data_IF_756598058555
#
_entry.id   IF_756598058555
#
_cell.length_a   1.000
_cell.length_b   1.000
_cell.length_c   1.000
_cell.angle_alpha   90.00
_cell.angle_beta   90.00
_cell.angle_gamma   90.00
#
_symmetry.space_group_name_H-M   'P 1'
#
loop_
_entity.id
_entity.type
_entity.pdbx_description
1 polymer ?
#
# COMPACT_ATOMS: atom_id res chain seq x y z
N UNK A 1 -20.35 7.48 -0.38
CA UNK A 1 -19.20 7.91 -1.81
C UNK A 1 -18.77 6.87 -1.49
N UNK A 2 -17.92 5.86 -1.89
CA UNK A 2 -16.89 5.05 -1.34
C UNK A 2 -15.32 5.32 -2.65
N UNK A 3 -14.79 5.78 -1.78
CA UNK A 3 -13.14 6.59 -2.38
C UNK A 3 -12.64 5.78 -3.50
N UNK A 4 -12.23 6.27 -4.29
CA UNK A 4 -11.38 5.19 -5.10
C UNK A 4 -10.43 4.45 -4.45
N UNK A 5 -10.05 4.78 -3.83
CA UNK A 5 -8.80 3.85 -2.94
C UNK A 5 -9.41 2.26 -2.47
N UNK A 6 -10.67 2.17 -1.92
CA UNK A 6 -11.93 1.21 -1.81
C UNK A 6 -12.01 0.51 -3.12
N UNK A 7 -12.28 0.93 -4.42
CA UNK A 7 -12.30 -0.12 -5.66
C UNK A 7 -10.97 -0.89 -5.73
N UNK A 8 -10.04 0.29 -5.46
CA UNK A 8 -8.09 -0.82 -5.77
C UNK A 8 -7.97 -2.03 -4.62
N UNK A 9 -8.93 -1.96 -3.28
CA UNK A 9 -9.08 -2.90 -2.50
C UNK A 9 -9.88 -3.79 -2.92
N UNK A 10 -11.11 -3.51 -3.22
CA UNK A 10 -11.95 -4.52 -3.43
C UNK A 10 -11.39 -6.03 -4.21
N UNK A 11 -10.95 -5.10 -5.60
CA UNK A 11 -9.78 -5.86 -6.67
C UNK A 11 -8.75 -6.90 -5.92
N UNK A 12 -8.19 -6.24 -5.08
CA UNK A 12 -7.29 -7.10 -4.68
C UNK A 12 -7.42 -8.27 -3.39
N UNK A 13 -8.51 -7.55 -3.08
CA UNK A 13 -8.65 -8.59 -1.87
C UNK A 13 -10.05 -9.65 -2.29
N UNK A 14 -10.39 -9.65 -3.24
CA UNK A 14 -11.19 -10.26 -4.35
C UNK A 14 -10.47 -11.67 -5.04
N UNK A 15 -9.27 -10.85 -5.51
CA UNK A 15 -8.84 -11.49 -5.85
C UNK A 15 -7.89 -12.87 -5.34
N UNK A 16 -7.47 -12.09 -3.98
CA UNK A 16 -6.56 -13.35 -3.51
C UNK A 16 -7.86 -14.41 -2.52
N UNK A 17 -8.81 -13.66 -2.67
CA UNK A 17 -9.98 -15.05 -1.97
C UNK A 17 -10.29 -15.96 -3.07
N UNK A 18 -10.20 -15.33 -4.21
CA UNK A 18 -9.84 -16.04 -5.24
C UNK A 18 -9.01 -17.77 -5.41
N UNK A 19 -7.84 -16.84 -4.86
CA UNK A 19 -6.37 -17.90 -4.81
C UNK A 19 -6.52 -18.38 -3.40
N UNK A 20 -7.02 -17.95 -2.37
CA UNK A 20 -7.42 -18.20 -0.69
C UNK A 20 -6.30 -17.66 -0.41
N UNK A 21 -7.04 -17.07 1.00
CA UNK A 21 -6.27 -16.20 2.22
C UNK A 21 -5.41 -17.58 2.56
N UNK A 22 -5.25 -18.82 2.86
CA UNK A 22 -4.41 -19.67 3.28
C UNK A 22 -2.91 -19.45 2.45
N UNK A 23 -3.29 -20.10 1.04
CA UNK A 23 -2.38 -20.35 0.59
C UNK A 23 -1.60 -18.78 0.02
N UNK A 24 -2.14 -17.73 -0.08
CA UNK A 24 -1.54 -16.37 0.12
C UNK A 24 -0.86 -16.04 0.70
N UNK A 25 -0.99 -16.53 2.24
CA UNK A 25 0.13 -16.40 3.32
C UNK A 25 1.13 -17.31 3.10
N UNK A 26 0.62 -18.10 2.53
CA UNK A 26 2.07 -19.72 2.81
C UNK A 26 3.15 -18.78 1.53
N UNK A 27 2.27 -18.38 0.66
CA UNK A 27 3.22 -17.89 -0.71
C UNK A 27 3.98 -16.84 -0.03
N UNK A 28 3.63 -15.86 0.44
CA UNK A 28 4.42 -14.95 1.33
C UNK A 28 5.50 -14.54 2.37
N UNK A 29 4.84 -15.80 2.72
CA UNK A 29 5.85 -16.04 3.75
C UNK A 29 6.77 -17.15 3.41
N UNK A 30 7.06 -17.20 2.11
CA UNK A 30 7.65 -18.34 1.19
C UNK A 30 8.84 -17.30 0.61
N UNK A 31 10.37 -18.26 0.15
CA UNK A 31 11.20 -17.36 -0.76
C UNK A 31 10.38 -16.93 -2.65
N UNK A 32 9.61 -17.71 -2.52
CA UNK A 32 8.92 -17.37 -3.59
C UNK A 32 7.48 -16.26 -3.68
N UNK A 33 7.80 -15.27 -2.52
CA UNK A 33 6.37 -14.21 -1.60
C UNK A 33 6.54 -13.34 -3.43
N UNK A 34 8.17 -12.71 -3.77
CA UNK A 34 8.08 -11.62 -4.78
C UNK A 34 7.64 -12.28 -5.79
N UNK A 35 7.49 -13.19 -6.41
CA UNK A 35 6.90 -14.27 -8.15
C UNK A 35 5.18 -13.84 -7.35
N UNK A 36 5.27 -14.34 -6.37
CA UNK A 36 3.50 -14.11 -6.60
C UNK A 36 3.08 -12.95 -6.23
N UNK A 37 3.55 -12.11 -5.02
CA UNK A 37 3.27 -10.60 -5.24
C UNK A 37 3.06 -10.17 -6.85
N UNK A 38 3.95 -10.16 -7.67
CA UNK A 38 3.77 -9.79 -8.85
C UNK A 38 3.08 -10.48 -9.96
N UNK A 39 2.43 -11.33 -9.81
CA UNK A 39 1.31 -12.31 -10.75
C UNK A 39 0.47 -11.53 -9.85
N UNK A 40 -0.08 -11.34 -8.38
CA UNK A 40 -1.21 -10.24 -8.12
C UNK A 40 -1.53 -9.51 -8.60
N UNK A 41 -0.18 -8.77 -8.70
CA UNK A 41 -0.25 -7.05 -9.17
C UNK A 41 -0.23 -7.45 -10.96
N UNK A 42 -0.18 -8.29 -11.47
CA UNK A 42 -0.43 -8.38 -12.88
C UNK A 42 -1.87 -8.39 -13.43
N UNK A 43 -2.16 -9.43 -12.26
CA UNK A 43 -3.66 -9.97 -12.77
C UNK A 43 -4.86 -9.09 -12.15
N UNK A 44 -4.32 -7.96 -11.32
CA UNK A 44 -5.25 -6.75 -10.74
C UNK A 44 -4.87 -5.19 -11.80
N UNK A 45 -3.86 -5.07 -11.97
CA UNK A 45 -3.34 -3.87 -12.60
C UNK A 45 -4.48 -3.30 -13.84
N UNK A 46 -4.30 -4.02 -14.53
CA UNK A 46 -5.76 -3.81 -15.73
C UNK A 46 -6.61 -3.17 -15.03
N UNK A 47 -7.73 -4.23 -14.27
CA UNK A 47 -8.57 -3.71 -13.60
C UNK A 47 -8.54 -2.19 -12.65
N UNK A 48 -7.55 -2.21 -11.88
CA UNK A 48 -8.00 -0.94 -11.00
C UNK A 48 -6.84 -0.12 -11.90
N UNK A 49 -6.24 0.18 -12.86
CA UNK A 49 -5.88 1.17 -13.84
C UNK A 49 -7.64 1.50 -14.67
N UNK A 50 -8.80 0.59 -15.13
CA UNK A 50 -9.78 1.15 -15.24
C UNK A 50 -10.44 1.47 -14.23
N UNK A 51 -10.52 1.86 -13.34
CA UNK A 51 -10.72 2.64 -12.42
C UNK A 51 -10.29 3.85 -12.39
N UNK A 52 -8.79 3.68 -12.55
CA UNK A 52 -7.81 4.98 -11.85
C UNK A 52 -7.00 5.06 -13.01
N UNK A 53 -6.68 5.49 -14.64
CA UNK A 53 -5.65 5.69 -15.17
C UNK A 53 -4.37 6.12 -14.59
N UNK A 54 -3.25 5.46 -15.24
CA UNK A 54 -2.11 6.44 -15.14
C UNK A 54 -0.71 5.47 -13.20
N UNK A 55 0.04 6.52 -13.51
CA UNK A 55 0.58 6.37 -12.18
C UNK A 55 -0.08 6.18 -11.13
N UNK A 56 -1.74 7.08 -10.42
CA UNK A 56 -2.64 7.10 -9.48
C UNK A 56 -2.91 5.50 -9.39
N UNK A 57 -3.69 4.61 -10.41
CA UNK A 57 -3.92 3.59 -10.35
C UNK A 57 -2.80 2.53 -10.26
N UNK A 58 -1.74 2.43 -10.40
CA UNK A 58 -0.79 2.05 -10.11
C UNK A 58 -0.15 2.44 -8.72
N UNK A 59 -0.51 3.53 -8.03
CA UNK A 59 0.24 3.51 -6.40
C UNK A 59 -0.92 3.20 -5.83
N UNK A 60 -2.11 3.01 -6.55
CA UNK A 60 -3.69 2.38 -5.67
C UNK A 60 -3.52 1.57 -5.11
N UNK A 61 -3.13 0.10 -6.13
CA UNK A 61 -2.59 -0.86 -6.71
C UNK A 61 -0.94 -1.52 -5.38
N UNK A 62 -0.09 -0.47 -5.60
CA UNK A 62 0.78 -1.27 -4.72
C UNK A 62 1.04 -0.77 -3.12
N UNK A 63 -0.14 0.08 -2.95
CA UNK A 63 -0.40 1.20 -1.37
C UNK A 63 -1.52 -0.33 -0.99
N UNK A 64 -2.29 -0.95 -1.58
CA UNK A 64 -3.13 -2.17 -1.06
C UNK A 64 -2.28 -3.69 -1.15
N UNK A 65 -1.83 -3.68 -1.85
CA UNK A 65 -0.85 -4.62 -2.02
C UNK A 65 0.17 -5.09 -0.75
N UNK A 66 0.97 -4.24 -0.81
CA UNK A 66 2.12 -3.67 0.24
C UNK A 66 1.42 -4.07 1.69
N UNK A 67 0.00 -3.06 1.75
CA UNK A 67 -0.54 -3.42 3.13
C UNK A 67 -1.26 -4.64 3.41
N UNK A 68 -1.83 -5.22 2.34
CA UNK A 68 -2.19 -6.46 2.54
C UNK A 68 -0.87 -7.53 2.73
N UNK A 69 0.45 -7.51 2.31
CA UNK A 69 1.53 -8.10 2.53
C UNK A 69 1.80 -8.09 4.12
N UNK A 70 1.82 -6.77 4.24
CA UNK A 70 2.11 -6.19 5.76
C UNK A 70 1.10 -7.30 7.13
N UNK A 71 -0.11 -7.22 6.30
CA UNK A 71 -0.97 -7.68 7.41
C UNK A 71 -1.29 -9.19 7.47
N UNK A 72 -0.56 -10.19 6.14
CA UNK A 72 -0.33 -11.12 6.23
C UNK A 72 0.56 -11.33 6.97
N UNK A 73 1.69 -11.19 7.00
CA UNK A 73 2.41 -10.77 8.15
C UNK A 73 2.67 -10.96 9.70
N UNK A 74 1.24 -10.13 9.99
CA UNK A 74 0.84 -9.37 11.11
C UNK A 74 1.77 -8.12 11.51
N UNK A 75 2.53 -7.56 10.74
CA UNK A 75 2.98 -6.34 11.01
C UNK A 75 1.87 -5.22 10.73
N UNK A 76 1.73 -4.56 12.28
CA UNK A 76 0.66 -3.66 12.08
C UNK A 76 0.71 -2.11 11.32
N UNK A 77 -0.38 -1.61 10.55
CA UNK A 77 0.13 -0.88 9.41
C UNK A 77 -1.58 -0.26 9.00
N UNK A 78 -1.27 1.14 9.17
CA UNK A 78 -2.62 1.97 9.21
C UNK A 78 -2.31 3.25 7.83
N UNK A 79 -3.02 2.99 6.81
CA UNK A 79 -2.96 2.88 5.53
C UNK A 79 -3.95 4.59 5.39
N UNK A 80 -3.33 5.14 4.39
CA UNK A 80 -4.23 6.85 3.96
C UNK A 80 -4.70 7.69 5.03
N UNK A 81 -3.33 7.77 5.64
CA UNK A 81 -3.21 8.29 7.03
C UNK A 81 -3.10 9.51 6.52
N UNK A 82 -3.80 10.70 7.19
CA UNK A 82 -3.60 12.30 7.43
C UNK A 82 -2.19 12.46 8.39
N UNK A 83 -1.08 13.09 8.15
CA UNK A 83 -0.65 13.00 9.64
C UNK A 83 -0.27 14.79 9.47
N UNK A 84 -0.44 15.58 10.29
CA UNK A 84 -0.21 16.95 10.10
C UNK A 84 -0.31 17.88 8.85
N UNK A 85 -1.47 17.18 8.43
CA UNK A 85 -2.27 18.24 7.30
C UNK A 85 -1.74 17.03 6.11
N UNK A 86 -0.61 16.09 5.88
CA UNK A 86 -0.24 15.35 4.54
C UNK A 86 -0.79 14.12 4.73
N UNK A 87 -0.90 13.62 3.69
CA UNK A 87 -1.21 12.25 3.53
C UNK A 87 -0.27 11.48 2.85
N UNK A 88 -0.47 10.63 3.62
CA UNK A 88 1.11 9.56 3.72
C UNK A 88 0.26 7.94 3.03
N UNK A 89 0.73 6.85 2.68
CA UNK A 89 -0.08 5.82 1.74
C UNK A 89 0.03 5.02 3.32
N UNK A 90 0.92 4.41 3.84
CA UNK A 90 1.11 4.00 4.56
C UNK A 90 1.98 4.25 5.88
N UNK A 91 1.39 3.85 7.45
CA UNK A 91 2.48 3.89 8.64
C UNK A 91 2.51 2.90 9.51
N UNK A 92 3.57 2.65 9.73
CA UNK A 92 3.75 0.99 10.47
C UNK A 92 4.24 1.44 12.05
N UNK A 93 4.52 1.52 12.92
CA UNK A 93 2.90 0.40 13.17
C UNK A 93 1.63 1.06 13.01
N UNK A 94 1.50 2.50 13.18
CA UNK A 94 0.44 3.18 13.58
C UNK A 94 0.76 4.76 13.38
N UNK A 95 -0.28 5.76 13.06
CA UNK A 95 -0.43 7.62 13.40
C UNK A 95 -0.33 7.97 14.72
N UNK A 96 -0.79 6.96 15.65
CA UNK A 96 -0.58 7.37 16.96
C UNK A 96 1.14 7.23 17.46
N UNK A 97 1.88 6.14 17.11
CA UNK A 97 3.33 6.13 17.30
C UNK A 97 4.29 6.71 16.71
N UNK A 98 3.62 7.11 15.37
CA UNK A 98 4.11 8.16 14.36
C UNK A 98 4.56 9.37 14.89
N UNK A 99 2.77 10.01 15.58
CA UNK A 99 3.01 11.88 16.54
C UNK A 99 3.75 11.25 17.76
N UNK A 100 4.09 10.46 18.28
CA UNK A 100 4.41 10.51 19.53
C UNK A 100 5.83 9.49 19.84
N UNK A 101 6.45 9.48 18.97
CA UNK A 101 7.54 9.07 18.68
C UNK A 101 8.00 8.78 17.18
N UNK A 102 8.56 9.45 16.08
CA UNK A 102 8.77 9.42 14.82
C UNK A 102 9.56 8.33 14.46
N UNK A 103 10.90 8.36 15.65
CA UNK A 103 11.64 7.00 15.26
C UNK A 103 11.41 5.74 15.51
N UNK A 104 10.01 5.56 16.12
CA UNK A 104 9.79 4.05 16.57
C UNK A 104 8.60 4.24 15.60
N UNK A 105 8.66 5.03 14.07
CA UNK A 105 7.61 4.43 12.98
C UNK A 105 8.29 4.76 11.90
N UNK A 106 7.76 3.51 10.85
CA UNK A 106 8.05 3.52 9.56
C UNK A 106 6.60 4.57 8.36
N UNK A 107 7.07 5.14 7.65
CA UNK A 107 6.44 5.68 6.41
C UNK A 107 6.86 6.04 5.60
N UNK A 108 5.88 5.06 4.23
CA UNK A 108 5.71 4.95 3.29
C UNK A 108 5.02 5.69 2.59
N UNK A 109 5.51 6.46 1.95
CA UNK A 109 5.62 7.29 0.62
C UNK A 109 5.40 6.88 -0.50
N UNK A 110 4.44 6.43 -1.78
CA UNK A 110 4.46 6.34 -2.83
C UNK A 110 3.99 7.52 -3.64
N UNK A 111 4.88 8.40 -4.61
CA UNK A 111 4.97 9.57 -5.06
C UNK A 111 4.35 9.48 -5.94
N UNK A 112 3.10 10.15 -6.73
CA UNK A 112 2.60 10.03 -8.29
C UNK A 112 3.81 10.28 -9.34
N UNK A 113 4.72 11.31 -9.11
CA UNK A 113 5.61 11.11 -9.95
C UNK A 113 7.16 10.87 -9.35
N UNK A 114 7.84 10.13 -10.45
CA UNK A 114 9.03 9.95 -9.52
C UNK A 114 9.99 11.04 -9.88
N UNK A 115 9.73 12.04 -9.69
CA UNK A 115 10.71 13.82 -9.88
C UNK A 115 10.92 13.96 -8.21
N UNK A 116 12.58 14.44 -8.29
CA UNK A 116 13.14 14.83 -7.33
C UNK A 116 12.02 15.55 -6.71
N UNK A 117 11.23 16.73 -6.86
CA UNK A 117 9.83 17.20 -6.03
C UNK A 117 8.94 16.56 -5.75
N UNK A 118 8.79 15.11 -6.14
CA UNK A 118 7.95 14.27 -5.34
C UNK A 118 8.44 13.24 -4.33
N UNK A 119 9.76 13.44 -4.42
CA UNK A 119 10.55 12.91 -3.56
C UNK A 119 10.24 13.44 -2.05
N UNK A 120 11.04 14.98 -2.57
CA UNK A 120 10.89 15.66 -1.52
C UNK A 120 9.54 15.86 -0.40
N UNK A 121 8.67 16.32 -1.67
CA UNK A 121 7.22 16.66 -0.99
C UNK A 121 6.98 15.45 0.08
N UNK A 122 7.70 13.96 -0.19
CA UNK A 122 7.10 12.96 0.75
C UNK A 122 8.16 13.00 1.55
N UNK A 123 9.36 13.47 1.82
CA UNK A 123 10.22 13.88 2.64
C UNK A 123 10.19 14.69 3.50
N UNK A 124 9.16 15.83 3.64
CA UNK A 124 8.65 16.29 4.37
C UNK A 124 7.63 16.07 5.56
N UNK A 125 6.70 15.39 4.61
CA UNK A 125 5.36 14.32 5.19
C UNK A 125 5.93 13.80 6.67
N UNK A 126 7.12 13.34 6.56
CA UNK A 126 7.97 11.93 7.51
C UNK A 126 8.62 13.18 8.42
N UNK A 127 8.98 14.56 8.27
CA UNK A 127 9.37 14.95 9.21
C UNK A 127 10.99 14.94 9.42
N UNK A 128 11.35 15.41 8.13
CA UNK A 128 13.03 16.41 8.19
C UNK A 128 12.73 17.54 8.00
#
# INVERSE_FOLDING_TARGET
MSTPSDGARAIVYGHIGDVGEARARRELCSPGAGDFLTGVAQACLPRVRGLRAGAAGDRALVTVLLHYALSAAAVPSHRKVSVRGTEVDIVVPDARTLAASPRRALVICLPEDATPGGLERAAAAAGR
#
